data_IF_997797202295
#
_entry.id   IF_997797202295
#
_cell.length_a   1.000
_cell.length_b   1.000
_cell.length_c   1.000
_cell.angle_alpha   90.00
_cell.angle_beta   90.00
_cell.angle_gamma   90.00
#
_symmetry.space_group_name_H-M   'P 1'
#
loop_
_entity.id
_entity.type
_entity.pdbx_description
1 polymer ?
#
# COMPACT_ATOMS: atom_id res chain seq x y z
N UNK A 1 33.29 -25.17 -12.56
CA UNK A 1 32.80 -24.83 -13.60
C UNK A 1 31.48 -25.22 -13.50
N UNK A 2 30.23 -26.21 -13.53
CA UNK A 2 29.13 -26.84 -13.56
C UNK A 2 28.49 -26.34 -12.47
N UNK A 3 28.83 -26.64 -11.27
CA UNK A 3 28.44 -26.51 -9.71
C UNK A 3 28.33 -24.99 -9.21
N UNK A 4 28.55 -24.06 -9.42
CA UNK A 4 28.86 -22.62 -9.95
C UNK A 4 26.98 -22.26 -10.52
N UNK A 5 27.00 -22.67 -11.86
CA UNK A 5 25.59 -22.19 -12.61
C UNK A 5 24.83 -22.73 -11.63
N UNK A 6 24.76 -24.20 -11.43
CA UNK A 6 23.56 -24.92 -10.27
C UNK A 6 22.85 -23.95 -8.81
N UNK A 7 24.15 -23.57 -8.40
CA UNK A 7 24.27 -22.50 -7.35
C UNK A 7 23.12 -21.00 -7.30
N UNK A 8 23.90 -20.69 -9.01
CA UNK A 8 23.28 -19.84 -9.03
C UNK A 8 21.80 -19.26 -9.70
N UNK A 9 21.64 -20.56 -10.38
CA UNK A 9 20.09 -21.18 -10.96
C UNK A 9 18.88 -21.21 -9.57
N UNK A 10 19.56 -22.06 -8.60
CA UNK A 10 19.01 -21.83 -7.10
C UNK A 10 18.85 -20.77 -6.99
N UNK A 11 19.86 -19.89 -6.20
CA UNK A 11 20.00 -19.10 -6.04
C UNK A 11 18.47 -17.45 -6.65
N UNK A 12 19.07 -17.69 -8.06
CA UNK A 12 17.73 -16.94 -8.85
C UNK A 12 16.40 -17.51 -8.53
N UNK A 13 16.35 -18.88 -8.70
CA UNK A 13 15.08 -19.30 -8.61
C UNK A 13 14.42 -19.25 -6.99
N UNK A 14 14.87 -19.35 -5.93
CA UNK A 14 14.66 -18.71 -4.91
C UNK A 14 14.58 -17.06 -4.66
N UNK A 15 15.29 -16.55 -4.99
CA UNK A 15 15.01 -14.87 -5.08
C UNK A 15 13.66 -14.39 -5.76
N UNK A 16 13.46 -15.39 -7.01
CA UNK A 16 11.78 -14.69 -7.58
C UNK A 16 10.68 -15.82 -6.77
N UNK A 17 11.47 -16.62 -5.77
CA UNK A 17 10.07 -17.36 -5.25
C UNK A 17 9.77 -16.25 -3.96
N UNK A 18 10.64 -15.71 -3.13
CA UNK A 18 10.63 -14.69 -2.47
C UNK A 18 9.96 -13.48 -2.75
N UNK A 19 10.41 -12.89 -3.76
CA UNK A 19 9.59 -11.92 -5.00
C UNK A 19 8.13 -11.68 -4.30
N UNK A 20 7.77 -12.98 -5.09
CA UNK A 20 6.40 -13.58 -5.77
C UNK A 20 5.51 -13.70 -4.67
N UNK A 21 4.44 -12.56 -4.39
CA UNK A 21 3.00 -12.45 -4.03
C UNK A 21 2.90 -11.80 -3.36
N UNK A 22 2.57 -10.07 -4.29
CA UNK A 22 1.46 -9.34 -3.57
C UNK A 22 0.00 -9.53 -3.83
N UNK A 23 -0.82 -9.85 -2.69
CA UNK A 23 -2.22 -10.28 -3.11
C UNK A 23 -2.72 -9.22 -3.20
N UNK A 24 -2.78 -8.80 -4.02
CA UNK A 24 -3.74 -7.13 -4.86
C UNK A 24 -5.51 -7.48 -4.31
N UNK A 25 -5.98 -6.93 -3.53
CA UNK A 25 -7.13 -7.04 -3.72
C UNK A 25 -8.30 -6.18 -4.36
N UNK A 26 -9.18 -6.28 -4.93
CA UNK A 26 -9.70 -5.15 -5.98
C UNK A 26 -10.52 -4.64 -5.34
N UNK A 27 -10.71 -3.40 -5.35
CA UNK A 27 -11.46 -2.49 -4.17
C UNK A 27 -12.59 -1.68 -5.21
N UNK A 28 -13.74 -2.46 -5.50
CA UNK A 28 -14.79 -1.12 -6.13
C UNK A 28 -14.71 -0.36 -5.26
N UNK A 29 -14.44 1.03 -5.93
CA UNK A 29 -15.42 2.40 -4.78
C UNK A 29 -16.78 3.07 -6.04
N UNK A 30 -17.43 3.41 -5.08
CA UNK A 30 -18.47 4.56 -5.86
C UNK A 30 -17.86 5.65 -5.69
N UNK A 31 -18.34 6.31 -6.57
CA UNK A 31 -17.71 7.90 -7.02
C UNK A 31 -18.12 8.79 -5.74
N UNK A 32 -18.36 8.32 -4.56
CA UNK A 32 -18.63 8.99 -3.26
C UNK A 32 -17.76 9.73 -3.05
N UNK A 33 -17.22 11.35 -2.80
CA UNK A 33 -16.36 12.16 -2.50
C UNK A 33 -16.84 12.42 -1.19
N UNK A 34 -16.20 11.35 -0.07
CA UNK A 34 -16.04 11.95 1.29
C UNK A 34 -14.54 12.05 1.65
N UNK A 35 -13.90 13.47 1.41
CA UNK A 35 -12.18 13.09 1.89
C UNK A 35 -11.69 12.79 3.70
N UNK A 36 -11.47 11.97 3.28
CA UNK A 36 -10.16 11.98 4.90
C UNK A 36 -9.02 12.17 4.94
N UNK A 37 -8.10 12.79 5.71
CA UNK A 37 -6.77 12.63 5.65
C UNK A 37 -6.10 11.03 6.14
N UNK A 38 -5.34 10.55 5.77
CA UNK A 38 -4.12 9.67 6.36
C UNK A 38 -3.39 9.82 7.44
N UNK A 39 -2.90 9.34 7.75
CA UNK A 39 -1.39 9.03 8.40
C UNK A 39 -0.47 9.39 7.84
N UNK A 40 -0.13 9.46 6.69
CA UNK A 40 0.72 9.92 5.60
C UNK A 40 0.35 11.31 4.75
N UNK A 41 -0.42 12.08 5.30
CA UNK A 41 -0.59 13.47 5.31
C UNK A 41 -1.09 13.31 4.07
N UNK A 42 -1.90 12.30 3.05
CA UNK A 42 -2.72 12.27 2.41
C UNK A 42 -4.28 12.39 2.20
N UNK A 43 -4.77 12.81 1.64
CA UNK A 43 -6.32 13.09 1.53
C UNK A 43 -6.56 11.84 0.36
N UNK A 44 -7.67 11.27 0.95
CA UNK A 44 -8.27 10.14 0.66
C UNK A 44 -9.53 10.19 0.56
N UNK A 45 -10.06 9.22 -0.69
CA UNK A 45 -11.38 9.20 -0.03
C UNK A 45 -11.70 7.58 0.51
N UNK A 46 -12.70 8.14 1.40
CA UNK A 46 -12.96 6.80 2.73
C UNK A 46 -12.93 5.62 1.95
N UNK A 47 -13.09 4.86 0.63
CA UNK A 47 -13.27 3.93 0.43
C UNK A 47 -11.63 3.47 -0.13
N UNK A 48 -11.04 4.58 -0.68
CA UNK A 48 -9.86 3.88 -1.39
C UNK A 48 -8.57 4.13 -0.38
N UNK A 49 -8.99 4.81 0.86
CA UNK A 49 -7.93 4.34 2.34
C UNK A 49 -8.18 2.83 2.75
N UNK A 50 -8.94 3.07 2.79
CA UNK A 50 -9.19 0.80 3.37
C UNK A 50 -9.12 0.30 2.44
N UNK A 51 -8.77 0.60 0.69
CA UNK A 51 -8.36 -0.01 0.05
C UNK A 51 -6.88 -0.39 0.27
N UNK A 52 -6.25 1.00 0.73
CA UNK A 52 -4.91 0.29 0.63
C UNK A 52 -4.94 0.15 2.20
N UNK A 53 -5.24 0.32 2.75
CA UNK A 53 -5.28 -1.01 4.57
C UNK A 53 -5.20 -2.29 3.55
N UNK A 54 -6.38 -2.40 3.12
CA UNK A 54 -6.35 -3.76 2.92
C UNK A 54 -5.28 -4.51 1.97
N UNK A 55 -4.88 -3.83 1.17
CA UNK A 55 -3.77 -4.06 -0.06
C UNK A 55 -2.17 -3.83 0.70
N UNK A 56 -2.09 -4.23 2.13
CA UNK A 56 -1.22 -4.18 2.67
C UNK A 56 -0.50 -2.77 3.30
N UNK A 57 -0.23 -1.19 2.50
CA UNK A 57 0.01 -0.62 3.02
C UNK A 57 -0.26 0.16 4.22
N UNK A 58 0.89 0.83 5.08
CA UNK A 58 0.94 1.39 6.04
C UNK A 58 0.38 2.42 5.82
N UNK A 59 -0.93 2.54 5.93
CA UNK A 59 -1.69 4.05 6.45
C UNK A 59 -2.94 3.65 6.92
N UNK A 60 -2.87 4.57 8.15
CA UNK A 60 -4.30 4.51 8.92
C UNK A 60 -5.27 5.73 9.01
N UNK A 61 -6.08 6.13 9.65
CA UNK A 61 -7.26 7.30 9.12
C UNK A 61 -6.23 8.57 9.63
N UNK A 62 -5.57 9.64 9.88
CA UNK A 62 -5.42 10.87 10.06
C UNK A 62 -6.05 10.87 11.18
N UNK A 63 -5.17 11.84 12.58
CA UNK A 63 -5.96 12.39 13.55
C UNK A 63 -7.06 13.62 12.94
N UNK A 64 -6.83 13.97 11.88
CA UNK A 64 -7.92 15.06 11.37
C UNK A 64 -8.74 14.41 10.39
N UNK A 65 -9.74 13.71 11.02
CA UNK A 65 -10.93 12.20 10.09
C UNK A 65 -12.00 13.57 9.18
N UNK A 66 -11.96 14.26 9.28
CA UNK A 66 -12.51 15.59 7.97
C UNK A 66 -11.06 16.60 7.56
N UNK A 67 -10.87 16.37 6.35
CA UNK A 67 -9.77 17.17 5.79
C UNK A 67 -9.68 18.58 6.48
N UNK A 68 -9.26 18.43 7.26
CA UNK A 68 -8.35 19.62 7.37
C UNK A 68 -6.37 19.57 7.70
N UNK A 69 -5.81 19.63 7.17
CA UNK A 69 -4.70 19.33 7.05
C UNK A 69 -3.89 20.33 8.95
N UNK A 70 -3.20 19.41 9.63
CA UNK A 70 -2.46 20.08 10.14
C UNK A 70 -1.37 21.25 9.52
N UNK A 71 -1.65 22.50 10.17
CA UNK A 71 -1.22 23.60 9.34
C UNK A 71 -1.62 24.67 8.86
N UNK A 72 -2.99 25.40 9.47
CA UNK A 72 -3.03 26.60 9.51
C UNK A 72 -3.55 27.30 10.90
N UNK A 73 -2.69 27.76 11.45
CA UNK A 73 -3.10 28.88 12.50
C UNK A 73 -2.99 29.94 11.69
N UNK A 74 -4.79 30.09 11.04
CA UNK A 74 -5.64 31.08 10.84
C UNK A 74 -7.20 31.21 11.34
#
# INVERSE_FOLDING_TARGET
>A
MRCLAFIALSMFALLALVVGRNPHIPCPCHFIYIPVCGSDNKTYNKCHLNCKIKNGLNVTIGINYYGSGFGEIV
#
